data_IF_335624321931
#
_entry.id   IF_335624321931
#
_cell.length_a   1.000
_cell.length_b   1.000
_cell.length_c   1.000
_cell.angle_alpha   90.00
_cell.angle_beta   90.00
_cell.angle_gamma   90.00
#
_symmetry.space_group_name_H-M   'P 1'
#
loop_
_entity.id
_entity.type
_entity.pdbx_description
1 polymer ?
#
# COMPACT_ATOMS: atom_id res chain seq x y z
N UNK A 1 16.94 -3.77 -3.15
CA UNK A 1 16.59 -3.59 -2.02
C UNK A 1 14.77 -3.93 -1.60
N UNK A 2 14.39 -3.69 -0.44
CA UNK A 2 12.97 -3.98 -0.08
C UNK A 2 12.24 -2.90 -0.04
N UNK A 3 11.76 -2.79 -0.99
CA UNK A 3 10.85 -1.52 -1.16
C UNK A 3 9.36 -2.22 -0.97
N UNK A 4 9.25 -2.80 0.20
CA UNK A 4 7.48 -3.16 1.07
C UNK A 4 7.76 -2.31 2.57
N UNK A 5 6.35 -2.07 2.56
CA UNK A 5 5.65 -1.57 3.50
C UNK A 5 5.39 -2.97 4.67
N UNK A 6 5.54 -2.49 5.85
CA UNK A 6 4.66 -3.82 7.11
C UNK A 6 3.69 -2.94 8.18
N UNK A 7 2.01 -3.62 7.88
CA UNK A 7 1.09 -3.02 8.47
C UNK A 7 0.37 -4.53 8.87
N UNK A 8 0.14 -4.58 10.46
CA UNK A 8 -0.44 -5.85 10.62
C UNK A 8 0.47 -7.21 10.26
N UNK A 9 -0.47 -8.16 9.98
CA UNK A 9 0.15 -9.22 9.20
C UNK A 9 -0.29 -9.07 7.49
N UNK A 10 0.14 -7.48 6.64
CA UNK A 10 -0.08 -7.35 5.62
C UNK A 10 1.44 -6.84 5.26
N UNK A 11 1.35 -7.27 3.91
CA UNK A 11 2.54 -7.10 2.80
C UNK A 11 2.41 -5.84 2.25
N UNK A 12 2.71 -5.01 2.10
CA UNK A 12 2.62 -3.83 1.36
C UNK A 12 3.57 -3.61 0.09
N UNK A 13 3.75 -4.04 -1.20
CA UNK A 13 4.73 -3.87 -2.07
C UNK A 13 4.77 -2.09 -2.74
N UNK A 14 5.90 -1.55 -2.68
CA UNK A 14 5.71 0.01 -3.29
C UNK A 14 6.78 -0.08 -4.45
N UNK A 15 6.62 0.76 -5.55
CA UNK A 15 7.13 1.32 -6.93
C UNK A 15 6.61 3.11 -6.93
N UNK A 16 7.91 3.61 -7.59
CA UNK A 16 8.17 4.77 -8.00
C UNK A 16 7.60 5.34 -9.13
N UNK A 17 6.47 5.85 -9.67
CA UNK A 17 6.19 5.90 -11.42
C UNK A 17 6.75 7.00 -11.44
N UNK A 18 8.28 7.20 -12.57
CA UNK A 18 8.80 8.40 -12.96
C UNK A 18 7.58 9.50 -13.79
N UNK A 19 6.58 8.51 -14.32
CA UNK A 19 5.81 9.31 -15.17
C UNK A 19 4.57 10.37 -14.47
N UNK A 20 4.16 9.52 -13.57
CA UNK A 20 2.63 10.58 -13.23
C UNK A 20 3.72 11.19 -11.67
N UNK A 21 4.60 11.22 -11.34
CA UNK A 21 5.70 11.30 -10.33
C UNK A 21 4.94 11.38 -8.85
N UNK A 22 4.65 9.87 -8.65
CA UNK A 22 3.71 9.14 -7.56
C UNK A 22 4.75 7.98 -7.19
N UNK A 23 4.17 7.73 -5.99
CA UNK A 23 4.61 6.38 -4.98
C UNK A 23 3.06 5.44 -5.37
N UNK A 24 3.41 3.91 -6.33
CA UNK A 24 2.18 3.26 -6.17
C UNK A 24 2.55 1.90 -5.15
N UNK A 25 1.45 1.85 -4.78
CA UNK A 25 1.40 0.42 -4.02
C UNK A 25 0.47 -0.36 -3.74
N UNK A 26 0.55 -1.88 -3.60
CA UNK A 26 -0.33 -2.92 -3.60
C UNK A 26 -0.42 -3.78 -1.88
N UNK A 27 -1.35 -4.54 -1.46
CA UNK A 27 -1.52 -5.22 -0.51
C UNK A 27 -0.98 -6.88 -1.81
N UNK A 28 0.14 -7.21 -0.97
CA UNK A 28 0.54 -8.49 -1.17
C UNK A 28 -0.25 -9.64 0.07
N UNK A 29 -0.44 -10.80 -0.88
CA UNK A 29 -0.87 -11.96 -0.10
C UNK A 29 -2.24 -11.90 0.36
N UNK A 30 -3.07 -11.41 -0.37
CA UNK A 30 -4.51 -11.51 -0.12
C UNK A 30 -5.55 -11.78 -1.48
N UNK A 31 -6.06 -12.18 -1.59
CA UNK A 31 -6.98 -13.18 -2.78
C UNK A 31 -7.41 -11.64 -3.65
N UNK A 32 -7.86 -10.31 -3.35
CA UNK A 32 -8.00 -9.16 -4.01
C UNK A 32 -7.04 -8.30 -4.59
N UNK A 33 -7.46 -7.40 -5.20
CA UNK A 33 -6.51 -6.26 -5.70
C UNK A 33 -7.18 -4.84 -4.80
N UNK A 34 -5.82 -5.12 -3.50
CA UNK A 34 -5.89 -3.25 -3.09
C UNK A 34 -5.11 -2.55 -3.41
N UNK A 35 -4.89 -1.50 -4.10
CA UNK A 35 -3.71 -0.44 -4.28
C UNK A 35 -3.85 0.34 -3.56
N UNK A 36 -2.76 1.40 -2.89
CA UNK A 36 -2.72 2.43 -2.92
C UNK A 36 -1.67 3.38 -3.03
N UNK A 37 -1.62 4.94 -3.22
CA UNK A 37 -0.93 5.84 -3.56
C UNK A 37 -0.17 6.70 -2.60
N UNK A 38 0.47 7.31 -3.07
CA UNK A 38 1.16 9.03 -2.07
C UNK A 38 2.49 9.10 -2.96
N UNK A 39 2.37 10.53 -2.78
CA UNK A 39 3.25 11.84 -3.83
C UNK A 39 4.48 11.96 -2.85
N UNK A 40 4.35 11.77 -1.37
CA UNK A 40 5.42 11.50 -0.06
C UNK A 40 6.12 9.96 0.36
N UNK A 41 6.42 9.66 0.80
CA UNK A 41 6.87 8.85 1.67
C UNK A 41 5.71 8.11 2.83
N UNK A 42 5.84 9.94 3.90
CA UNK A 42 4.65 9.67 4.51
C UNK A 42 3.08 9.35 3.98
N UNK A 43 2.78 9.74 3.09
CA UNK A 43 1.49 9.60 2.46
C UNK A 43 1.34 8.39 1.88
N UNK A 44 2.28 7.96 1.20
CA UNK A 44 2.08 6.23 0.87
C UNK A 44 2.20 5.52 1.95
N UNK A 45 3.11 5.73 3.19
CA UNK A 45 2.63 4.79 4.42
C UNK A 45 1.60 4.88 5.13
N UNK A 46 1.39 6.13 5.20
CA UNK A 46 -0.66 6.33 5.59
C UNK A 46 -1.53 5.96 4.57
N UNK A 47 -1.54 5.92 3.31
CA UNK A 47 -2.59 5.06 2.64
C UNK A 47 -2.35 3.56 2.42
N UNK A 48 -1.14 3.39 2.71
CA UNK A 48 -1.20 1.70 2.76
C UNK A 48 -1.92 1.26 3.83
N UNK A 49 -1.73 1.67 5.98
CA UNK A 49 -2.24 1.60 6.89
C UNK A 49 -3.67 1.74 6.10
N UNK A 50 -4.58 2.97 5.88
CA UNK A 50 -5.76 2.87 5.73
C UNK A 50 -6.08 2.06 4.83
N UNK A 51 -5.70 1.47 3.49
CA UNK A 51 -6.38 0.76 2.54
C UNK A 51 -6.03 -0.70 3.51
N UNK A 52 -4.97 -0.96 4.52
CA UNK A 52 -5.30 -2.07 5.36
C UNK A 52 -6.02 -2.12 6.10
N UNK A 53 -6.69 -1.44 7.08
CA UNK A 53 -7.93 -1.23 7.99
C UNK A 53 -9.50 -1.40 7.03
N UNK A 54 -9.27 -0.78 6.13
CA UNK A 54 -10.79 -0.56 4.96
C UNK A 54 -10.78 -1.95 4.57
N UNK A 55 -9.54 -2.63 4.46
CA UNK A 55 -9.71 -4.22 3.37
C UNK A 55 -10.13 -5.19 4.49
N UNK A 56 -9.34 -4.94 6.24
CA UNK A 56 -9.69 -5.35 6.96
C UNK A 56 -10.81 -5.39 7.63
N UNK A 57 -11.49 -4.07 7.70
CA UNK A 57 -13.09 -4.05 7.75
C UNK A 57 -14.21 -4.64 6.57
N UNK A 58 -13.80 -4.13 5.16
CA UNK A 58 -14.87 -5.04 4.35
C UNK A 58 -14.60 -6.74 4.46
N UNK A 59 -13.66 -7.33 5.13
CA UNK A 59 -13.58 -8.57 5.44
C UNK A 59 -14.25 -9.30 6.56
N UNK A 60 -14.40 -8.96 7.60
CA UNK A 60 -15.23 -9.14 8.67
C UNK A 60 -16.48 -9.43 8.64
#
# INVERSE_FOLDING_TARGET
MKDTLHYKDFIGSVRFSEEDGVFCGKIEGINDLVSFEGQTVEEIRQSFREAVDDYVDLCE
#
